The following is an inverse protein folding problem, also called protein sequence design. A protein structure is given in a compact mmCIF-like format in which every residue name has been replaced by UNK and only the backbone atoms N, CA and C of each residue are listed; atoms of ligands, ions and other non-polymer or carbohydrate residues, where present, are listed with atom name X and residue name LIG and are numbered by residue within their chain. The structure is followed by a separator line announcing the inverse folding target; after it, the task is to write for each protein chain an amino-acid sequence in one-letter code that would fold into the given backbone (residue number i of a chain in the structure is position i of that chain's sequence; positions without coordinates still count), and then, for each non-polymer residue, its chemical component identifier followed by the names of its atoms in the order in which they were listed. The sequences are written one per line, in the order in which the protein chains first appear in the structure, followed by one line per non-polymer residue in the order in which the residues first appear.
data_IF_763310056206
#
_entry.id   IF_763310056206
#
_cell.length_a   1.000
_cell.length_b   1.000
_cell.length_c   1.000
_cell.angle_alpha   90.00
_cell.angle_beta   90.00
_cell.angle_gamma   90.00
#
_symmetry.space_group_name_H-M   'P 1'
#
loop_
_entity.id
_entity.type
_entity.pdbx_description
1 polymer ?
#
# COMPACT_ATOMS: atom_id res chain seq x y z
N UNK A 1 -9.45 22.02 2.68
CA UNK A 1 -9.17 20.30 1.69
C UNK A 1 -8.03 19.70 2.35
N UNK A 2 -7.31 19.79 3.03
CA UNK A 2 -6.09 18.60 3.58
C UNK A 2 -7.55 18.27 5.08
N UNK A 3 -7.84 18.68 5.46
CA UNK A 3 -8.89 18.04 6.86
C UNK A 3 -9.67 17.03 6.49
N UNK A 4 -10.31 17.41 4.88
CA UNK A 4 -11.24 16.69 4.43
C UNK A 4 -11.03 15.35 4.05
N UNK A 5 -9.72 15.84 3.58
CA UNK A 5 -8.52 14.34 3.08
C UNK A 5 -8.43 13.45 4.30
N UNK A 6 -8.34 14.02 5.07
CA UNK A 6 -7.51 13.21 6.37
C UNK A 6 -9.35 12.30 6.57
N UNK A 7 -10.20 13.65 6.92
CA UNK A 7 -11.27 12.57 7.23
C UNK A 7 -11.73 11.43 7.10
N UNK A 8 -11.60 11.91 5.34
CA UNK A 8 -11.64 10.50 4.21
C UNK A 8 -10.90 9.16 4.67
N UNK A 9 -9.59 9.49 4.95
CA UNK A 9 -8.99 8.79 4.64
C UNK A 9 -9.07 7.50 6.30
N UNK A 10 -9.88 8.68 7.11
CA UNK A 10 -9.82 7.60 8.54
C UNK A 10 -11.42 6.29 8.21
N UNK A 11 -12.10 6.72 7.36
CA UNK A 11 -13.21 5.75 6.67
C UNK A 11 -12.89 4.57 6.12
N UNK A 12 -11.57 5.24 5.44
CA UNK A 12 -11.36 4.09 4.14
C UNK A 12 -10.39 3.40 4.40
N UNK A 13 -9.83 3.96 5.92
CA UNK A 13 -8.86 2.14 6.68
C UNK A 13 -9.66 1.31 6.65
N UNK A 14 -10.95 1.68 7.04
CA UNK A 14 -12.34 0.72 7.43
C UNK A 14 -12.67 -0.21 5.98
N UNK A 15 -12.74 0.17 4.98
CA UNK A 15 -13.23 -0.11 3.74
C UNK A 15 -12.43 -1.53 3.21
N UNK A 16 -12.83 -2.76 2.30
CA UNK A 16 -11.98 -3.28 1.78
C UNK A 16 -11.28 -3.22 0.18
N UNK A 17 -10.77 -2.04 0.43
CA UNK A 17 -10.36 -1.22 -1.24
C UNK A 17 -8.67 -1.36 -0.79
N UNK A 18 -7.81 -1.40 -1.98
CA UNK A 18 -6.40 -1.27 -2.04
C UNK A 18 -5.78 -0.13 -1.27
N UNK A 19 -6.71 1.15 -0.92
CA UNK A 19 -6.08 1.94 0.09
C UNK A 19 -6.61 2.02 1.27
N UNK A 20 -7.53 0.80 1.34
CA UNK A 20 -8.12 0.58 3.13
C UNK A 20 -6.68 -0.51 3.35
N UNK A 21 -6.71 -1.72 2.71
CA UNK A 21 -5.76 -2.77 2.75
C UNK A 21 -4.20 -1.83 3.13
N UNK A 22 -4.11 -0.55 2.53
CA UNK A 22 -2.95 0.43 2.38
C UNK A 22 -2.69 1.24 4.08
N UNK A 23 -3.90 1.44 4.54
CA UNK A 23 -3.74 1.92 5.58
C UNK A 23 -3.78 1.20 6.87
N UNK A 24 -4.20 0.38 6.86
CA UNK A 24 -4.34 -0.56 7.95
C UNK A 24 -2.84 -1.56 7.81
N UNK A 25 -2.20 -2.10 6.69
CA UNK A 25 -0.54 -2.61 7.03
C UNK A 25 -0.01 -0.77 7.63
N UNK A 26 0.07 0.40 7.30
CA UNK A 26 0.57 1.33 7.67
C UNK A 26 0.27 1.94 8.59
N UNK A 27 -0.66 1.57 9.63
CA UNK A 27 -1.27 2.17 10.71
C UNK A 27 -0.75 0.87 11.70
N UNK A 28 -0.63 -0.65 11.57
CA UNK A 28 0.03 -1.53 12.22
C UNK A 28 1.62 -1.47 12.22
N UNK A 29 2.40 -0.65 11.70
CA UNK A 29 3.46 -0.89 11.59
C UNK A 29 4.34 0.90 11.71
N UNK A 30 3.60 2.11 11.54
CA UNK A 30 4.04 3.45 12.05
C UNK A 30 3.06 4.27 12.86
N UNK A 31 1.75 3.77 13.43
CA UNK A 31 0.85 4.47 13.63
C UNK A 31 -0.35 4.78 13.22
N UNK A 32 -1.43 4.89 13.82
CA UNK A 32 -2.76 5.52 13.02
C UNK A 32 -2.65 6.93 12.44
N UNK A 33 -1.91 7.70 13.35
CA UNK A 33 -1.76 9.29 13.00
C UNK A 33 -0.91 9.22 11.86
N UNK A 34 0.04 8.93 11.42
CA UNK A 34 1.22 8.96 10.59
C UNK A 34 0.22 8.27 9.27
N UNK A 35 -0.49 7.06 9.45
CA UNK A 35 -0.93 6.19 8.34
C UNK A 35 -2.25 7.10 7.73
N UNK A 36 -3.07 7.75 8.63
CA UNK A 36 -4.03 8.64 8.11
C UNK A 36 -3.10 9.81 7.44
N UNK A 37 -2.41 10.18 7.49
CA UNK A 37 -1.63 11.42 6.87
C UNK A 37 -0.95 11.25 5.41
N UNK A 38 -0.19 9.67 5.31
CA UNK A 38 -0.15 9.58 3.94
C UNK A 38 -0.93 8.80 3.45
N UNK A 39 -2.01 8.45 3.68
CA UNK A 39 -3.15 7.73 2.78
C UNK A 39 -3.89 9.23 2.34
N UNK A 40 -4.10 10.09 3.04
CA UNK A 40 -4.82 11.82 2.79
C UNK A 40 -4.15 11.98 1.50
N UNK A 41 -2.47 11.99 1.38
CA UNK A 41 -1.72 12.02 0.71
C UNK A 41 -1.82 11.35 -1.13
N UNK A 42 -2.42 9.56 -0.88
CA UNK A 42 -2.20 8.90 -1.75
C UNK A 42 -3.64 9.00 -2.35
N UNK A 43 -4.73 9.73 -1.25
CA UNK A 43 -5.73 10.65 -2.03
C UNK A 43 -5.94 11.81 -3.03
N UNK A 44 -5.06 12.59 -2.24
CA UNK A 44 -4.89 13.56 -3.11
C UNK A 44 -4.20 13.88 -4.40
N UNK A 45 -3.35 12.86 -4.60
CA UNK A 45 -2.63 12.46 -5.98
C UNK A 45 -3.82 11.84 -6.65
N UNK A 46 -4.58 10.70 -6.32
CA UNK A 46 -5.68 10.31 -7.17
C UNK A 46 -6.66 11.33 -7.79
N UNK A 47 -7.05 11.76 -6.97
CA UNK A 47 -7.85 13.45 -7.22
C UNK A 47 -7.42 14.13 -8.08
N UNK A 48 -6.03 13.97 -8.13
CA UNK A 48 -5.34 15.61 -9.01
C UNK A 48 -5.15 14.86 -10.05
N UNK A 49 -4.70 13.17 -10.29
CA UNK A 49 -4.58 12.79 -11.53
C UNK A 49 -6.12 12.40 -12.23
N UNK A 50 -7.41 12.36 -11.34
CA UNK A 50 -8.72 12.09 -11.71
C UNK A 50 -9.07 13.58 -12.59
N UNK A 51 -8.74 14.90 -12.17
CA UNK A 51 -9.40 16.07 -12.11
C UNK A 51 -8.63 16.48 -13.59
N UNK A 52 -7.07 16.28 -13.44
CA UNK A 52 -6.14 17.33 -14.83
C UNK A 52 -5.79 16.02 -15.99
N UNK A 53 -6.07 14.42 -15.80
CA UNK A 53 -5.53 13.82 -16.39
C UNK A 53 -6.80 13.29 -16.85
N UNK A 54 -8.07 13.36 -16.69
CA UNK A 54 -9.20 12.39 -17.06
C UNK A 54 -8.77 10.93 -16.16
N UNK A 55 -8.06 10.47 -15.55
CA UNK A 55 -7.95 9.34 -15.36
C UNK A 55 -8.84 8.76 -14.17
N UNK A 56 -9.53 7.50 -14.74
CA UNK A 56 -10.62 6.90 -13.80
C UNK A 56 -9.61 5.69 -12.84
N UNK A 57 -10.32 6.16 -11.58
CA UNK A 57 -9.77 5.25 -10.28
C UNK A 57 -10.61 4.34 -10.50
N UNK A 58 -9.78 2.69 -10.79
CA UNK A 58 -11.04 1.24 -10.11
C UNK A 58 -10.61 1.26 -9.62
N UNK A 59 -10.79 0.94 -8.38
CA UNK A 59 -10.00 0.29 -6.99
C UNK A 59 -9.76 -1.38 -7.39
N UNK A 60 -8.59 -2.07 -7.25
CA UNK A 60 -8.44 -3.38 -7.75
C UNK A 60 -9.02 -4.15 -6.39
N UNK A 61 -8.99 -4.15 -5.64
CA UNK A 61 -9.40 -4.42 -4.22
C UNK A 61 -7.97 -4.53 -3.15
N UNK A 62 -8.41 -5.14 -2.25
CA UNK A 62 -7.31 -5.68 -0.99
C UNK A 62 -6.34 -5.96 -1.37
N UNK A 63 -6.77 -7.75 -1.98
CA UNK A 63 -5.92 -8.38 -2.16
C UNK A 63 -5.13 -8.20 -3.18
N UNK A 64 -5.67 -7.60 -4.82
CA UNK A 64 -4.41 -7.43 -5.51
C UNK A 64 -2.81 -6.38 -4.90
N UNK A 65 -3.70 -5.92 -3.83
CA UNK A 65 -2.63 -4.62 -3.02
C UNK A 65 -1.57 -5.20 -2.05
N UNK A 66 -2.11 -6.48 -1.72
CA UNK A 66 -1.67 -6.81 -0.69
C UNK A 66 -0.46 -8.35 -1.20
N UNK A 67 -0.74 -8.80 -2.32
CA UNK A 67 0.15 -9.58 -3.81
C UNK A 67 1.17 -8.71 -4.30
N UNK A 68 1.09 -7.57 -4.51
CA UNK A 68 1.82 -6.38 -4.84
C UNK A 68 2.41 -5.93 -4.08
N UNK A 69 2.13 -5.86 -2.74
CA UNK A 69 3.58 -5.65 -1.85
C UNK A 69 3.93 -6.95 -1.40
N UNK A 70 3.85 -8.44 -1.38
CA UNK A 70 4.47 -9.23 -1.20
C UNK A 70 5.66 -9.49 -2.21
N UNK A 71 5.36 -9.16 -3.13
CA UNK A 71 6.43 -9.42 -4.50
C UNK A 71 7.59 -7.68 -3.87
N UNK A 72 6.46 -6.50 -3.67
CA UNK A 72 7.79 -5.96 -3.51
C UNK A 72 9.04 -6.44 -2.21
N UNK A 73 8.36 -7.05 -1.19
CA UNK A 73 8.97 -7.36 0.15
C UNK A 73 10.15 -8.47 -0.48
N UNK A 74 9.46 -9.63 -1.00
CA UNK A 74 10.22 -10.52 -2.11
C UNK A 74 11.34 -9.84 -3.04
N UNK A 75 10.95 -8.80 -3.67
CA UNK A 75 12.32 -8.63 -4.32
C UNK A 75 13.14 -7.43 -3.66
N UNK A 76 12.82 -6.71 -2.50
CA UNK A 76 13.71 -6.36 -1.69
C UNK A 76 14.70 -7.03 -0.97
N UNK A 77 13.75 -8.41 -0.38
CA UNK A 77 15.14 -9.27 -0.43
C UNK A 77 15.85 -10.24 -0.93
N UNK A 78 15.74 -10.41 -2.20
CA UNK A 78 16.32 -10.93 -3.09
C UNK A 78 17.68 -10.07 -3.74
N UNK A 79 17.10 -8.44 -3.65
CA UNK A 79 18.33 -7.40 -3.88
C UNK A 79 19.46 -7.46 -2.83
N UNK A 80 18.49 -7.33 -1.37
CA UNK A 80 19.57 -7.45 -0.23
C UNK A 80 20.27 -8.87 -0.01
N UNK A 81 19.95 -10.35 -0.12
CA UNK A 81 20.63 -11.03 -0.83
C UNK A 81 21.65 -11.19 -1.72
N UNK A 82 21.90 -10.33 -3.07
CA UNK A 82 22.67 -10.52 -3.78
C UNK A 82 23.02 -9.21 -3.40
N UNK A 83 23.45 -8.39 -2.40
CA UNK A 83 23.98 -7.15 -2.21
C UNK A 83 25.60 -7.82 -1.07
N UNK A 84 24.64 -9.00 -0.56
CA UNK A 84 25.72 -9.95 0.33
C UNK A 84 26.45 -11.20 -0.13
N UNK A 85 26.18 -11.31 -1.38
CA UNK A 85 26.63 -12.62 -2.02
C UNK A 85 25.91 -14.02 -2.07
N UNK A 86 24.45 -13.57 -1.39
CA UNK A 86 23.73 -14.64 -1.50
C UNK A 86 22.56 -14.80 -2.05
N UNK A 87 21.83 -15.98 -2.86
CA UNK A 87 20.34 -15.92 -3.19
C UNK A 87 19.40 -16.48 -2.70
N UNK A 88 18.51 -15.60 -2.90
CA UNK A 88 16.98 -16.07 -2.28
C UNK A 88 16.13 -16.86 -2.79
N UNK A 89 16.37 -18.35 -2.36
CA UNK A 89 15.65 -19.43 -2.61
C UNK A 89 14.42 -19.82 -1.90
N UNK A 90 13.52 -19.79 -2.28
CA UNK A 90 12.33 -20.31 -1.91
C UNK A 90 12.43 -21.61 -1.29
N UNK A 91 12.17 -21.69 0.43
CA UNK A 91 11.69 -23.15 0.94
C UNK A 91 10.63 -23.83 0.47
N UNK A 92 11.06 -25.35 0.26
CA UNK A 92 10.39 -26.32 -0.70
C UNK A 92 8.75 -26.44 0.78
N UNK A 93 9.52 -26.67 1.82
CA UNK A 93 8.57 -27.40 2.93
C UNK A 93 7.43 -26.19 3.37
N UNK A 94 8.14 -24.97 3.50
CA UNK A 94 7.22 -23.83 4.05
C UNK A 94 6.09 -23.03 2.79
N UNK A 95 5.98 -23.63 1.46
CA UNK A 95 5.49 -23.13 0.53
C UNK A 95 4.00 -24.24 0.66
N UNK A 96 2.89 -23.59 1.58
CA UNK A 96 1.59 -23.97 1.75
C UNK A 96 0.95 -22.53 0.83
#
# INVERSE_FOLDING_TARGET
IAAALRLAATTIGRSDTALGAFYRRLSSRIGKAKAVTATARKLAILFYNALKYGQKYVDPGADYYEERYRNRVLDGLKRRAKSLGYSLQQDPELCV
#
